data_IF_796118082996
#
_entry.id   IF_796118082996
#
_cell.length_a   1.000
_cell.length_b   1.000
_cell.length_c   1.000
_cell.angle_alpha   90.00
_cell.angle_beta   90.00
_cell.angle_gamma   90.00
#
_symmetry.space_group_name_H-M   'P 1'
#
loop_
_entity.id
_entity.type
_entity.pdbx_description
1 polymer ?
#
# COMPACT_ATOMS: atom_id res chain seq x y z
N UNK A 1 1.33 13.89 11.29
CA UNK A 1 1.96 13.72 10.46
C UNK A 1 3.68 14.12 10.27
N UNK A 2 4.22 13.40 9.56
CA UNK A 2 5.99 13.69 9.57
C UNK A 2 6.03 14.90 9.12
N UNK A 3 6.95 15.86 9.27
CA UNK A 3 7.24 17.13 8.82
C UNK A 3 7.22 17.18 7.35
N UNK A 4 7.92 16.15 6.47
CA UNK A 4 7.60 15.78 5.02
C UNK A 4 6.81 15.84 3.93
N UNK A 5 5.69 15.18 4.87
CA UNK A 5 4.27 14.69 3.86
C UNK A 5 3.59 16.39 3.87
N UNK A 6 3.41 16.92 5.38
CA UNK A 6 2.76 18.28 5.44
C UNK A 6 3.50 19.18 4.73
N UNK A 7 4.81 19.31 4.63
CA UNK A 7 5.29 20.35 3.40
C UNK A 7 5.03 19.78 1.80
N UNK A 8 5.05 18.65 1.85
CA UNK A 8 4.52 18.15 0.12
C UNK A 8 3.47 18.77 0.03
N UNK A 9 2.58 18.72 0.94
CA UNK A 9 1.17 18.61 0.67
C UNK A 9 0.74 20.12 0.42
N UNK A 10 1.47 20.93 1.50
CA UNK A 10 1.42 22.44 1.21
C UNK A 10 2.35 22.92 0.33
N UNK A 11 2.94 22.12 -0.57
CA UNK A 11 3.37 22.68 -2.01
C UNK A 11 4.72 23.49 -1.15
N UNK A 12 5.35 23.03 -0.44
CA UNK A 12 6.79 23.72 -0.11
C UNK A 12 7.90 22.59 -0.77
N UNK A 13 7.70 21.58 -1.03
CA UNK A 13 8.47 20.35 -1.44
C UNK A 13 8.44 20.14 -2.94
N UNK A 14 9.24 19.83 -3.69
CA UNK A 14 8.34 19.32 -5.60
C UNK A 14 8.46 17.90 -5.26
N UNK A 15 8.46 17.22 -4.47
CA UNK A 15 8.85 15.80 -4.87
C UNK A 15 8.39 14.60 -3.51
N UNK A 16 8.20 13.80 -3.15
CA UNK A 16 7.84 12.94 -2.01
C UNK A 16 7.90 11.66 -2.14
N UNK A 17 8.69 10.95 -1.50
CA UNK A 17 8.78 9.37 -1.86
C UNK A 17 8.36 9.09 -0.69
N UNK A 18 7.17 7.90 -0.81
CA UNK A 18 6.08 7.38 -0.02
C UNK A 18 5.76 5.86 -0.51
N UNK A 19 5.08 5.46 0.22
CA UNK A 19 4.33 4.05 -0.11
C UNK A 19 3.27 4.70 -0.53
N UNK A 20 2.57 3.62 -1.43
CA UNK A 20 1.21 3.57 -2.28
C UNK A 20 0.20 3.67 -1.62
N UNK A 21 0.27 2.57 -0.51
CA UNK A 21 -0.92 3.00 0.43
C UNK A 21 -0.99 4.02 1.41
N UNK A 22 -0.60 5.27 0.66
CA UNK A 22 -0.40 6.47 1.31
C UNK A 22 -1.12 7.34 0.33
N UNK A 23 -1.37 7.11 -0.81
CA UNK A 23 -1.55 7.59 -2.38
C UNK A 23 -2.85 8.37 -2.09
N UNK A 24 -3.54 7.37 -1.77
CA UNK A 24 -5.56 8.17 -1.29
C UNK A 24 -5.16 9.17 -0.29
N UNK A 25 -4.51 9.52 0.55
CA UNK A 25 -4.56 10.22 1.72
C UNK A 25 -3.79 11.74 1.22
N UNK A 26 -2.69 11.04 0.57
CA UNK A 26 -1.75 12.36 -0.40
C UNK A 26 -2.96 13.09 -1.24
N UNK A 27 -3.30 12.13 -2.36
CA UNK A 27 -4.40 12.80 -2.95
C UNK A 27 -5.42 13.82 -1.95
N UNK A 28 -6.57 13.21 -1.12
CA UNK A 28 -7.19 14.18 -0.19
C UNK A 28 -6.66 15.77 0.19
N UNK A 29 -5.09 14.99 0.90
CA UNK A 29 -4.20 16.06 1.45
C UNK A 29 -4.00 17.41 0.54
N UNK A 30 -3.64 16.89 -0.69
CA UNK A 30 -3.00 18.00 -1.73
C UNK A 30 -4.47 19.05 -2.51
N UNK A 31 -5.26 18.22 -3.18
CA UNK A 31 -6.14 18.89 -2.89
C UNK A 31 -6.64 19.39 -4.30
N UNK A 32 -6.94 20.75 -4.97
CA UNK A 32 -6.71 21.11 -5.76
C UNK A 32 -5.48 22.30 -6.01
N UNK A 33 -4.48 22.77 -4.59
CA UNK A 33 -2.97 23.07 -4.99
C UNK A 33 -2.07 22.84 -6.01
N UNK A 34 -2.16 21.64 -6.20
CA UNK A 34 -1.18 21.71 -7.36
C UNK A 34 -2.00 20.27 -8.47
N UNK A 35 -1.16 20.27 -9.42
CA UNK A 35 -1.65 18.65 -9.97
C UNK A 35 -0.38 17.93 -9.99
N UNK A 36 -1.25 16.51 -8.59
CA UNK A 36 -0.48 15.53 -8.47
C UNK A 36 0.13 14.74 -9.27
N UNK A 37 0.99 14.29 -9.49
CA UNK A 37 1.63 12.66 -10.47
C UNK A 37 2.40 12.29 -9.98
N UNK A 38 2.41 10.45 -10.51
CA UNK A 38 2.90 9.89 -9.66
C UNK A 38 4.19 9.21 -10.72
N UNK A 39 5.09 9.05 -10.76
CA UNK A 39 6.27 8.35 -11.37
C UNK A 39 7.08 6.95 -10.86
N UNK A 40 7.60 6.59 -11.56
CA UNK A 40 8.10 5.16 -11.19
C UNK A 40 9.73 5.62 -10.37
N UNK A 41 9.99 4.85 -9.54
CA UNK A 41 11.13 4.95 -8.40
C UNK A 41 12.90 4.63 -9.66
N UNK A 42 13.20 5.50 -9.90
CA UNK A 42 14.73 5.11 -11.18
C UNK A 42 15.21 4.12 -10.28
N UNK A 43 15.75 3.16 -10.54
CA UNK A 43 16.63 2.25 -10.26
C UNK A 43 17.91 2.25 -10.76
N UNK A 44 18.72 2.39 -9.71
CA UNK A 44 20.44 2.53 -9.95
C UNK A 44 21.17 1.64 -10.85
N UNK A 45 20.65 0.53 -10.96
CA UNK A 45 20.82 -0.93 -11.97
C UNK A 45 19.67 -0.96 -12.38
N UNK A 46 19.45 -0.59 -13.96
CA UNK A 46 18.66 -0.65 -14.70
C UNK A 46 18.32 -2.23 -15.47
N UNK A 47 19.06 -2.46 -15.21
CA UNK A 47 19.01 -4.46 -15.44
C UNK A 47 18.67 -5.52 -14.04
N UNK A 48 19.41 -5.22 -13.06
CA UNK A 48 19.22 -6.23 -11.99
C UNK A 48 18.77 -5.56 -10.45
N UNK A 49 18.33 -4.02 -10.85
CA UNK A 49 18.03 -3.24 -9.88
C UNK A 49 16.45 -3.71 -9.42
N UNK A 50 16.32 -3.78 -7.99
CA UNK A 50 14.91 -3.70 -7.64
C UNK A 50 14.33 -2.94 -6.51
N UNK A 51 13.11 -2.53 -6.49
CA UNK A 51 12.56 -2.01 -5.45
C UNK A 51 12.24 -2.99 -4.45
N UNK A 52 12.50 -2.26 -2.90
CA UNK A 52 11.90 -3.48 -1.82
C UNK A 52 10.62 -3.04 -1.61
N UNK A 53 9.91 -4.40 -1.86
CA UNK A 53 8.07 -4.48 -1.46
C UNK A 53 8.09 -4.34 0.05
N UNK A 54 7.30 -3.54 -0.08
CA UNK A 54 6.44 -3.38 1.10
C UNK A 54 5.13 -3.90 1.63
N UNK A 55 4.26 -4.44 2.91
CA UNK A 55 3.51 -4.69 3.15
C UNK A 55 3.04 -5.02 4.19
N UNK A 56 1.38 -6.01 4.12
CA UNK A 56 1.52 -5.98 5.40
C UNK A 56 1.48 -7.87 5.30
N UNK A 57 1.62 -8.69 6.50
CA UNK A 57 1.34 -10.01 6.89
C UNK A 57 0.14 -10.26 7.56
N UNK A 58 -0.78 -11.45 7.46
CA UNK A 58 -1.29 -12.01 8.54
C UNK A 58 -1.01 -12.73 9.06
N UNK A 59 -0.47 -13.03 10.32
CA UNK A 59 0.00 -14.19 11.14
C UNK A 59 -0.84 -14.60 11.90
N UNK A 60 -0.63 -16.04 12.16
CA UNK A 60 -1.22 -17.02 12.89
C UNK A 60 -1.10 -17.30 14.12
N UNK A 61 -0.85 -16.69 15.40
CA UNK A 61 -0.02 -17.28 16.65
C UNK A 61 -0.49 -17.96 17.30
N UNK A 62 -1.51 -18.74 17.40
CA UNK A 62 -2.54 -19.74 18.34
C UNK A 62 -2.07 -20.60 18.43
N UNK A 63 -2.05 -21.34 19.23
CA UNK A 63 -1.47 -23.18 18.99
C UNK A 63 -3.07 -24.51 19.27
N UNK A 64 -3.60 -23.15 19.32
CA UNK A 64 -4.88 -24.30 19.31
C UNK A 64 -5.54 -24.07 18.37
N UNK A 65 -6.21 -25.92 17.87
CA UNK A 65 -6.18 -25.90 16.73
C UNK A 65 -7.42 -25.13 15.99
N UNK A 66 -9.03 -25.30 17.11
CA UNK A 66 -10.02 -24.68 16.63
C UNK A 66 -9.77 -22.76 16.66
N UNK A 67 -8.88 -22.35 16.78
CA UNK A 67 -8.54 -20.71 16.46
C UNK A 67 -7.85 -20.87 15.53
N UNK A 68 -6.61 -22.15 14.71
CA UNK A 68 -5.57 -21.94 13.83
C UNK A 68 -6.75 -21.79 13.09
N UNK A 69 -7.80 -23.24 12.50
CA UNK A 69 -8.74 -22.98 11.44
C UNK A 69 -9.59 -22.13 11.14
N UNK A 70 -9.84 -21.47 12.14
CA UNK A 70 -11.06 -20.38 12.52
C UNK A 70 -10.00 -19.65 11.61
N UNK A 71 -8.71 -18.87 12.11
CA UNK A 71 -8.09 -17.31 11.36
C UNK A 71 -7.45 -18.11 10.12
N UNK A 72 -7.43 -19.45 9.95
CA UNK A 72 -6.76 -19.36 8.80
C UNK A 72 -7.83 -19.18 7.66
N UNK A 73 -9.01 -19.51 7.68
CA UNK A 73 -10.26 -19.33 6.93
C UNK A 73 -10.54 -17.82 6.79
N UNK A 74 -9.81 -16.62 7.63
CA UNK A 74 -10.44 -15.26 7.60
C UNK A 74 -9.15 -14.96 7.04
N UNK A 75 -8.09 -15.41 6.98
CA UNK A 75 -6.61 -15.06 6.32
C UNK A 75 -6.99 -15.43 4.84
N UNK A 76 -7.45 -16.43 4.18
CA UNK A 76 -7.69 -16.85 3.10
C UNK A 76 -8.58 -16.22 2.42
N UNK A 77 -10.16 -15.37 3.14
CA UNK A 77 -11.09 -14.85 2.67
C UNK A 77 -10.73 -13.24 2.55
N UNK A 78 -9.90 -12.98 3.36
CA UNK A 78 -9.24 -11.29 3.38
C UNK A 78 -8.02 -11.26 2.68
N UNK A 79 -7.37 -12.67 2.04
CA UNK A 79 -6.05 -12.55 0.91
C UNK A 79 -6.98 -13.26 -0.19
N UNK A 80 -8.04 -13.15 -0.45
CA UNK A 80 -9.05 -13.54 -1.68
C UNK A 80 -8.65 -12.54 -2.57
N UNK A 81 -9.87 -12.21 -3.72
CA UNK A 81 -10.13 -10.99 -4.62
C UNK A 81 -11.29 -10.91 -3.65
N UNK A 82 -12.45 -10.97 -3.12
CA UNK A 82 -13.02 -9.95 -2.43
C UNK A 82 -12.58 -9.35 -1.49
N UNK A 83 -11.10 -9.79 -0.53
CA UNK A 83 -10.53 -8.52 0.41
C UNK A 83 -10.59 -8.01 -0.39
N UNK A 84 -9.21 -8.37 -1.53
CA UNK A 84 -8.63 -7.36 -2.45
C UNK A 84 -9.00 -6.02 -2.95
N UNK A 85 -10.46 -6.63 -3.48
CA UNK A 85 -11.33 -5.42 -4.24
C UNK A 85 -11.72 -4.55 -3.16
N UNK A 86 -11.81 -4.54 -1.75
CA UNK A 86 -12.67 -3.87 -0.49
C UNK A 86 -10.63 -2.85 -0.01
N UNK A 87 -9.54 -3.29 -0.34
CA UNK A 87 -8.81 -2.85 0.39
C UNK A 87 -7.95 -2.10 -0.65
N UNK A 88 -7.73 -2.72 -1.56
CA UNK A 88 -6.63 -2.17 -2.63
C UNK A 88 -7.88 0.02 -3.30
N UNK A 89 -8.58 -0.10 -3.60
CA UNK A 89 -9.53 1.17 -3.87
C UNK A 89 -9.26 2.14 -2.78
N UNK A 90 -9.44 1.76 -1.25
CA UNK A 90 -9.14 2.56 0.28
C UNK A 90 -8.27 2.82 0.40
N UNK A 91 -7.40 2.22 -0.52
CA UNK A 91 -5.36 2.64 0.43
C UNK A 91 -4.55 3.15 -1.23
N UNK A 92 -4.65 2.43 -1.71
CA UNK A 92 -4.03 2.57 -2.64
C UNK A 92 -2.80 1.22 -2.81
N UNK A 93 -2.50 0.31 -2.21
CA UNK A 93 -1.94 -1.06 -1.87
C UNK A 93 -1.94 -1.64 -3.56
N UNK A 94 -1.30 -2.38 -3.80
CA UNK A 94 -1.32 -3.04 -5.04
C UNK A 94 -1.83 -4.20 -4.51
N UNK A 95 -3.00 -4.97 -5.49
CA UNK A 95 -3.52 -6.43 -5.49
C UNK A 95 -2.64 -7.21 -4.78
N UNK A 96 -2.27 -8.11 -4.07
CA UNK A 96 -1.75 -9.25 -3.56
C UNK A 96 -1.61 -10.41 -4.64
N UNK A 97 -3.25 -11.01 -5.11
CA UNK A 97 -3.74 -12.22 -5.94
C UNK A 97 -3.65 -11.65 -7.18
N UNK A 98 -2.77 -12.73 -8.24
CA UNK A 98 -3.10 -12.49 -9.36
C UNK A 98 -4.29 -12.57 -10.01
N UNK A 99 -5.65 -13.07 -9.23
CA UNK A 99 -6.95 -13.45 -9.49
C UNK A 99 -7.59 -12.03 -9.56
N UNK A 100 -6.72 -11.23 -8.16
CA UNK A 100 -7.59 -9.82 -8.29
C UNK A 100 -7.01 -8.37 -8.99
N UNK A 101 -5.25 -8.85 -9.57
CA UNK A 101 -4.30 -7.92 -10.11
C UNK A 101 -5.17 -7.33 -12.14
#
# INVERSE_FOLDING_TARGET
>A
KPAGEQAFAAGKVGFEFQTTGALVNTIKNVGDKFTLRTAKIPLIDPINGHLPTGGNAAVILTKDAAKQDAAWKFAKFAAGPYGASVVVPGTGYVPNNELAA
#
